data_IF_393055439906
#
_entry.id   IF_393055439906
#
_cell.length_a   1.000
_cell.length_b   1.000
_cell.length_c   1.000
_cell.angle_alpha   90.00
_cell.angle_beta   90.00
_cell.angle_gamma   90.00
#
_symmetry.space_group_name_H-M   'P 1'
#
loop_
_entity.id
_entity.type
_entity.pdbx_description
1 polymer ?
#
# COMPACT_ATOMS: atom_id res chain seq x y z
N UNK A 1 14.83 11.37 22.08
CA UNK A 1 13.30 10.93 22.10
C UNK A 1 13.12 9.60 21.31
N UNK A 2 13.23 8.74 22.08
CA UNK A 2 12.86 7.12 22.31
C UNK A 2 11.85 7.25 21.83
N UNK A 3 11.60 6.93 20.55
CA UNK A 3 10.30 5.92 19.80
C UNK A 3 11.04 4.66 19.38
N UNK A 4 10.52 3.42 20.71
CA UNK A 4 10.84 1.72 19.76
C UNK A 4 9.92 1.87 18.79
N UNK A 5 10.12 2.51 17.71
CA UNK A 5 9.37 2.22 16.55
C UNK A 5 10.61 1.24 15.63
N UNK A 6 9.68 0.29 14.52
CA UNK A 6 10.19 -0.77 13.71
C UNK A 6 10.51 0.02 12.42
N UNK A 7 11.71 0.46 11.63
CA UNK A 7 12.10 0.92 10.75
C UNK A 7 12.65 -0.16 9.88
N UNK A 8 11.97 -0.06 8.61
CA UNK A 8 11.99 -1.33 7.56
C UNK A 8 13.14 -0.47 6.24
N UNK A 9 13.71 -0.33 6.06
CA UNK A 9 13.91 0.10 4.56
C UNK A 9 13.19 -0.77 3.53
N UNK A 10 12.88 0.12 2.10
CA UNK A 10 12.56 -0.54 1.28
C UNK A 10 13.46 -1.46 0.15
N UNK A 11 14.46 -1.70 0.45
CA UNK A 11 15.26 -2.68 0.65
C UNK A 11 15.20 -3.79 0.89
N UNK A 12 15.27 -3.77 2.12
CA UNK A 12 14.95 -5.10 2.89
C UNK A 12 13.82 -5.87 3.34
N UNK A 13 12.89 -4.81 2.83
CA UNK A 13 11.27 -5.66 2.31
C UNK A 13 11.72 -5.94 1.22
N UNK A 14 11.93 -5.64 0.00
CA UNK A 14 12.77 -6.16 -1.16
C UNK A 14 13.39 -8.04 -1.51
N UNK A 15 14.33 -7.97 0.08
CA UNK A 15 15.64 -9.13 0.03
C UNK A 15 14.27 -9.89 0.80
N UNK A 16 13.62 -9.63 1.89
CA UNK A 16 12.36 -10.60 2.46
C UNK A 16 11.47 -11.06 1.07
N UNK A 17 11.67 -10.13 0.14
CA UNK A 17 10.27 -10.75 -0.91
C UNK A 17 11.07 -11.59 -1.63
N UNK A 18 12.33 -11.42 -1.94
CA UNK A 18 13.56 -12.50 -2.84
C UNK A 18 13.57 -13.70 -1.92
N UNK A 19 13.63 -13.51 -1.00
CA UNK A 19 14.11 -15.08 -0.26
C UNK A 19 12.75 -16.16 0.17
N UNK A 20 11.47 -15.80 0.07
CA UNK A 20 10.09 -16.23 0.58
C UNK A 20 8.88 -16.03 -0.83
N UNK A 21 9.44 -14.93 -1.72
CA UNK A 21 8.52 -15.45 -2.74
C UNK A 21 9.17 -14.41 -4.08
N UNK A 22 10.08 -15.44 -4.59
CA UNK A 22 11.63 -14.83 -5.65
C UNK A 22 10.49 -14.92 -7.08
N UNK A 23 9.49 -15.33 -7.50
CA UNK A 23 8.87 -14.94 -8.50
C UNK A 23 8.08 -13.15 -8.29
N UNK A 24 7.96 -12.89 -7.07
CA UNK A 24 7.17 -11.49 -7.20
C UNK A 24 7.98 -10.45 -7.96
N UNK A 25 8.92 -10.47 -7.42
CA UNK A 25 9.97 -9.42 -8.63
C UNK A 25 9.26 -9.54 -10.23
N UNK A 26 9.27 -10.30 -10.75
CA UNK A 26 9.19 -10.90 -12.18
C UNK A 26 7.38 -10.36 -12.52
N UNK A 27 6.53 -11.04 -11.42
CA UNK A 27 5.43 -11.05 -11.88
C UNK A 27 4.24 -10.13 -11.47
N UNK A 28 4.67 -8.83 -10.40
CA UNK A 28 4.03 -7.59 -9.79
C UNK A 28 5.91 -6.90 -10.04
N UNK A 29 6.56 -6.66 -10.90
CA UNK A 29 7.69 -5.55 -11.36
C UNK A 29 7.73 -4.49 -11.12
N UNK A 30 6.11 -3.50 -10.72
CA UNK A 30 6.27 -2.47 -10.45
C UNK A 30 5.89 -1.93 -8.96
N UNK A 31 5.35 -3.09 -8.40
CA UNK A 31 4.60 -3.03 -7.13
C UNK A 31 6.19 -3.63 -6.24
N UNK A 32 7.05 -4.24 -7.13
CA UNK A 32 8.01 -4.35 -6.32
C UNK A 32 9.30 -3.35 -6.31
N UNK A 33 9.41 -2.74 -7.43
CA UNK A 33 10.18 -1.23 -7.38
C UNK A 33 9.52 -0.27 -6.67
N UNK A 34 8.36 -0.07 -6.71
CA UNK A 34 7.89 0.48 -6.02
C UNK A 34 7.85 0.77 -4.01
N UNK A 35 7.81 -0.75 -3.99
CA UNK A 35 8.30 -1.24 -2.18
C UNK A 35 10.30 -1.15 -2.09
N UNK A 36 10.48 -0.76 -3.23
CA UNK A 36 12.13 -0.72 -2.90
C UNK A 36 12.03 1.02 -2.80
N UNK A 37 11.31 1.57 -3.07
CA UNK A 37 11.17 2.94 -3.59
C UNK A 37 10.98 3.83 -1.71
N UNK A 38 10.03 2.55 -0.71
CA UNK A 38 9.51 3.30 0.27
C UNK A 38 10.22 3.10 1.31
N UNK A 39 10.19 4.09 2.77
CA UNK A 39 10.77 3.67 3.81
C UNK A 39 9.85 3.26 4.59
N UNK A 40 9.58 1.80 5.55
CA UNK A 40 8.33 2.01 6.57
C UNK A 40 9.03 2.37 7.73
N UNK A 41 8.38 3.11 8.37
CA UNK A 41 8.25 3.42 9.30
C UNK A 41 7.08 3.26 10.64
N UNK A 42 7.17 1.92 11.62
CA UNK A 42 5.72 1.78 12.44
C UNK A 42 6.22 2.36 13.81
N UNK A 43 5.21 3.20 14.22
CA UNK A 43 5.32 3.44 15.43
C UNK A 43 4.68 2.23 16.62
N UNK A 44 4.67 2.80 17.82
CA UNK A 44 3.95 2.20 19.32
C UNK A 44 2.52 1.95 19.28
N UNK A 45 1.74 2.15 18.38
CA UNK A 45 0.62 2.66 17.96
C UNK A 45 0.28 1.45 17.09
N UNK A 46 1.12 1.56 16.00
CA UNK A 46 0.42 0.63 14.85
C UNK A 46 0.64 1.47 13.76
N UNK A 47 0.81 2.75 13.77
CA UNK A 47 0.80 3.50 12.63
C UNK A 47 1.78 3.28 12.18
N UNK A 48 1.78 3.35 10.16
CA UNK A 48 3.16 2.94 9.64
C UNK A 48 3.17 4.92 9.10
N UNK A 49 3.98 5.35 9.04
CA UNK A 49 4.65 5.90 7.96
C UNK A 49 5.38 5.76 7.21
N UNK A 50 5.01 5.80 5.83
CA UNK A 50 5.73 5.78 4.29
C UNK A 50 6.50 6.97 3.84
N UNK A 51 7.76 6.98 4.25
CA UNK A 51 8.81 8.03 3.45
C UNK A 51 9.15 7.42 1.94
N UNK A 52 9.29 8.09 1.08
CA UNK A 52 9.31 7.88 -0.26
C UNK A 52 10.80 7.74 -0.61
N UNK A 53 11.48 7.51 -1.34
CA UNK A 53 12.73 8.10 -1.90
C UNK A 53 12.83 8.85 -2.35
N UNK A 54 13.81 10.38 -2.20
CA UNK A 54 13.94 11.77 -2.55
C UNK A 54 12.87 12.46 -2.22
N UNK A 55 12.02 12.10 -1.87
CA UNK A 55 10.73 12.53 -1.22
C UNK A 55 9.36 12.60 -2.31
N UNK A 56 9.71 12.10 -3.39
CA UNK A 56 8.73 11.61 -4.55
C UNK A 56 7.90 10.53 -4.26
N UNK A 57 6.25 11.25 -4.91
CA UNK A 57 5.72 10.15 -4.90
C UNK A 57 6.13 9.03 -5.78
N UNK A 58 5.59 7.43 -5.28
CA UNK A 58 5.75 6.45 -5.69
C UNK A 58 4.12 6.15 -6.56
N UNK A 59 4.35 5.44 -7.84
CA UNK A 59 3.29 5.48 -8.98
C UNK A 59 3.49 3.85 -8.64
N UNK A 60 2.02 3.62 -8.61
CA UNK A 60 2.08 1.46 -9.11
C UNK A 60 0.88 1.76 -9.97
N UNK A 61 1.01 1.82 -11.16
CA UNK A 61 -0.06 2.05 -12.28
C UNK A 61 -1.41 2.89 -11.81
N UNK A 62 -2.64 2.52 -11.03
CA UNK A 62 -3.55 3.51 -10.94
C UNK A 62 -3.22 4.07 -8.98
N UNK A 63 -2.25 3.52 -8.91
CA UNK A 63 -2.41 3.94 -7.15
C UNK A 63 -0.99 5.40 -7.50
N UNK A 64 -1.32 5.84 -6.72
CA UNK A 64 -0.24 7.11 -6.02
C UNK A 64 0.05 7.11 -4.40
N UNK A 65 1.23 6.57 -3.96
CA UNK A 65 1.44 6.94 -2.63
C UNK A 65 2.43 7.98 -2.32
N UNK A 66 2.18 9.05 -1.63
CA UNK A 66 2.69 10.38 -1.41
C UNK A 66 3.61 10.12 -0.54
N UNK A 67 4.63 11.24 -0.71
CA UNK A 67 5.79 11.55 0.48
C UNK A 67 5.17 11.59 1.98
N UNK A 68 5.95 11.05 2.87
CA UNK A 68 4.94 11.01 4.58
C UNK A 68 3.05 10.45 4.53
N UNK A 69 2.85 9.68 3.57
CA UNK A 69 1.77 8.39 3.50
C UNK A 69 1.62 8.11 5.49
N UNK A 70 0.69 7.76 5.78
CA UNK A 70 -0.01 7.54 7.26
C UNK A 70 -0.59 6.61 7.06
N UNK A 71 -0.54 5.26 7.51
CA UNK A 71 -1.79 4.25 7.20
C UNK A 71 -1.53 2.79 8.41
N UNK A 72 -2.54 2.47 8.46
CA UNK A 72 -2.78 1.69 9.95
C UNK A 72 -3.09 0.14 9.22
N UNK A 73 -2.69 -0.83 9.31
CA UNK A 73 -3.08 -2.24 9.30
C UNK A 73 -3.89 -3.12 10.21
N UNK A 74 -4.57 -3.79 10.13
CA UNK A 74 -5.45 -3.98 10.81
C UNK A 74 -5.85 -5.95 10.35
N UNK A 75 -5.93 -6.86 10.53
CA UNK A 75 -5.89 -8.16 10.29
C UNK A 75 -7.58 -8.45 11.23
N UNK A 76 -8.56 -8.82 10.46
CA UNK A 76 -10.20 -8.64 10.88
C UNK A 76 -10.50 -10.51 11.08
N UNK A 77 -11.47 -10.44 12.26
CA UNK A 77 -11.79 -11.57 12.57
C UNK A 77 -11.63 -12.57 11.97
N UNK A 78 -12.04 -12.95 10.31
CA UNK A 78 -12.37 -13.53 9.41
C UNK A 78 -11.29 -13.63 8.29
N UNK A 79 -9.63 -13.19 9.24
CA UNK A 79 -8.66 -13.25 8.25
C UNK A 79 -8.73 -12.91 7.00
N UNK A 80 -9.19 -11.52 6.56
CA UNK A 80 -9.20 -10.55 5.99
C UNK A 80 -8.01 -9.27 6.69
N UNK A 81 -7.37 -9.09 5.73
CA UNK A 81 -6.91 -7.49 6.07
C UNK A 81 -7.43 -6.61 5.55
N UNK A 82 -7.32 -5.46 6.81
CA UNK A 82 -7.25 -4.20 5.89
C UNK A 82 -6.73 -2.82 6.49
N UNK A 83 -6.30 -1.72 5.69
CA UNK A 83 -5.64 -1.25 5.58
C UNK A 83 -6.30 0.57 5.64
N UNK A 84 -6.56 1.04 6.80
CA UNK A 84 -6.83 2.51 7.38
C UNK A 84 -5.85 3.31 6.50
N UNK A 85 -6.34 4.19 5.78
CA UNK A 85 -5.54 5.06 5.04
C UNK A 85 -6.13 6.59 5.77
N UNK A 86 -4.99 7.31 6.75
CA UNK A 86 -4.89 8.57 7.45
C UNK A 86 -4.80 9.38 6.27
N UNK A 87 -3.82 9.01 5.28
CA UNK A 87 -3.50 10.22 4.35
C UNK A 87 -2.13 9.82 3.36
N UNK A 88 -2.66 10.11 2.08
CA UNK A 88 -1.60 9.84 1.46
C UNK A 88 -1.75 9.05 -0.06
N UNK A 89 -2.50 8.21 0.04
CA UNK A 89 -2.87 7.30 -0.94
C UNK A 89 -4.10 7.80 -1.35
N UNK A 90 -3.90 7.86 -2.82
CA UNK A 90 -5.20 7.74 -3.87
C UNK A 90 -4.69 6.68 -5.18
N UNK A 91 -6.40 6.93 -5.74
CA UNK A 91 -6.73 5.31 -6.81
C UNK A 91 -6.89 6.60 -7.89
N UNK A 92 -6.32 6.55 -8.94
CA UNK A 92 -6.85 6.99 -10.40
C UNK A 92 -6.11 6.80 -11.65
N UNK A 93 -6.67 6.79 -12.69
CA UNK A 93 -6.09 7.04 -13.83
C UNK A 93 -5.33 8.69 -13.72
N UNK A 94 -3.78 7.86 -13.88
CA UNK A 94 -2.51 9.08 -14.67
C UNK A 94 -2.90 10.20 -14.99
N UNK A 95 -2.82 11.71 -15.04
CA UNK A 95 -3.55 13.01 -15.71
C UNK A 95 -4.77 13.20 -15.79
N UNK A 96 -5.37 12.27 -15.21
CA UNK A 96 -7.52 12.61 -15.23
C UNK A 96 -7.75 13.21 -14.14
N UNK A 97 -7.77 12.02 -13.16
CA UNK A 97 -8.63 12.28 -11.72
C UNK A 97 -8.10 11.31 -10.77
N UNK A 98 -8.02 12.01 -9.14
CA UNK A 98 -7.03 11.46 -8.41
C UNK A 98 -8.11 11.29 -6.98
N UNK A 99 -8.43 9.88 -6.37
CA UNK A 99 -9.73 9.74 -5.22
C UNK A 99 -8.85 9.36 -4.14
N UNK A 100 -8.96 10.22 -3.19
CA UNK A 100 -8.48 9.94 -1.64
C UNK A 100 -9.03 8.56 -1.56
N UNK A 101 -8.78 7.89 -0.59
CA UNK A 101 -9.36 6.54 0.10
C UNK A 101 -9.47 6.37 1.89
N UNK A 102 -10.45 5.90 1.91
CA UNK A 102 -10.34 5.64 4.32
C UNK A 102 -9.83 4.64 3.73
N UNK A 103 -10.04 3.40 3.22
CA UNK A 103 -9.92 2.08 3.33
C UNK A 103 -9.79 1.14 2.30
N UNK A 104 -8.96 -0.03 2.06
CA UNK A 104 -9.00 -1.00 1.42
C UNK A 104 -8.59 -2.36 2.22
N UNK A 105 -9.58 -3.29 2.08
CA UNK A 105 -10.18 -4.68 2.59
C UNK A 105 -9.43 -5.66 1.45
N UNK A 106 -8.64 -6.60 1.86
CA UNK A 106 -7.82 -7.76 1.19
C UNK A 106 -8.74 -8.95 1.80
N UNK A 107 -9.72 -9.25 0.80
CA UNK A 107 -10.03 -10.61 0.90
C UNK A 107 -9.00 -11.76 1.05
N UNK A 108 -9.01 -12.63 1.72
CA UNK A 108 -8.15 -13.55 2.05
C UNK A 108 -8.67 -14.66 1.29
N UNK A 109 -9.47 -15.18 0.85
CA UNK A 109 -10.18 -15.93 0.15
C UNK A 109 -10.01 -15.97 -1.49
N UNK A 110 -10.52 -14.92 -1.73
CA UNK A 110 -10.27 -14.56 -3.24
C UNK A 110 -9.28 -13.40 -3.78
N UNK A 111 -8.46 -12.78 -2.86
CA UNK A 111 -7.24 -11.98 -3.01
C UNK A 111 -7.54 -10.82 -3.85
N UNK A 112 -9.25 -10.58 -3.57
CA UNK A 112 -9.51 -9.17 -4.33
C UNK A 112 -9.66 -8.31 -3.13
N UNK A 113 -10.05 -6.97 -3.65
CA UNK A 113 -9.63 -5.76 -3.03
C UNK A 113 -10.83 -4.98 -2.99
N UNK A 114 -11.41 -4.20 -1.75
CA UNK A 114 -12.58 -3.83 -1.38
C UNK A 114 -12.05 -2.15 -1.42
N UNK A 115 -12.29 -0.97 -1.96
CA UNK A 115 -11.81 0.37 -2.15
C UNK A 115 -13.12 0.70 -1.56
N UNK A 116 -12.94 1.72 -0.71
CA UNK A 116 -13.97 2.84 -0.16
C UNK A 116 -12.70 4.00 -0.40
N UNK A 117 -14.19 4.93 -1.31
CA UNK A 117 -13.39 6.21 -1.47
C UNK A 117 -13.75 6.85 -0.66
N UNK A 118 -13.03 8.07 -0.28
CA UNK A 118 -13.27 9.21 0.59
C UNK A 118 -14.26 10.52 0.52
N UNK A 119 -14.28 10.64 -0.97
CA UNK A 119 -15.48 11.82 -1.13
C UNK A 119 -16.85 11.03 -0.82
N UNK A 120 -17.55 9.95 -1.33
CA UNK A 120 -18.71 9.74 -1.14
C UNK A 120 -19.29 8.03 -0.32
N UNK A 121 -18.17 7.72 0.16
CA UNK A 121 -17.85 6.64 0.36
C UNK A 121 -18.76 5.55 -0.31
N UNK A 122 -18.30 5.58 -1.84
CA UNK A 122 -18.41 4.20 -2.56
C UNK A 122 -17.41 3.26 -2.43
N UNK A 123 -18.19 2.08 -2.66
CA UNK A 123 -17.18 1.11 -2.79
C UNK A 123 -16.93 -0.05 -3.73
N UNK A 124 -15.94 0.05 -4.21
CA UNK A 124 -15.67 -1.10 -5.56
C UNK A 124 -14.77 -1.93 -4.86
N UNK A 125 -14.99 -3.36 -5.55
CA UNK A 125 -14.67 -4.58 -4.89
C UNK A 125 -13.51 -4.71 -6.86
N UNK A 126 -11.90 -4.82 -6.50
CA UNK A 126 -11.88 -5.18 -7.81
C UNK A 126 -10.44 -6.05 -7.50
N UNK A 127 -10.18 -6.47 -8.66
CA UNK A 127 -9.18 -8.03 -8.83
C UNK A 127 -7.83 -6.96 -8.55
N UNK A 128 -6.74 -7.35 -7.78
CA UNK A 128 -5.57 -6.64 -8.00
C UNK A 128 -5.18 -6.96 -9.22
N UNK A 129 -5.02 -8.19 -10.09
CA UNK A 129 -4.41 -8.62 -11.24
C UNK A 129 -5.14 -8.01 -12.44
N UNK A 130 -6.33 -8.19 -12.54
CA UNK A 130 -6.93 -7.82 -13.79
C UNK A 130 -7.52 -6.38 -13.72
N UNK A 131 -7.81 -5.62 -12.31
CA UNK A 131 -8.07 -4.08 -12.93
C UNK A 131 -7.32 -2.88 -12.56
N UNK A 132 -6.06 -3.75 -11.71
CA UNK A 132 -5.04 -2.44 -10.97
C UNK A 132 -3.57 -2.94 -11.57
N UNK A 133 -2.92 -3.95 -11.85
CA UNK A 133 -1.72 -4.02 -12.48
C UNK A 133 -1.88 -4.40 -13.92
N UNK A 134 -2.69 -4.15 -14.98
CA UNK A 134 -2.54 -4.79 -15.98
C UNK A 134 -3.13 -3.38 -17.06
#
# INVERSE_FOLDING_TARGET
MNSSGVSIPGPDAQAVLDKYNPKFKTLAHDIYEGIGNIHFLKNNNGIVTLKTKNENDVYIDKMRISNNTKAKITCLQNGDARLDILSGITLGKRWVVWYDLNYVVMYKKSGDMLFDFASDHTQRTMNLRDDILY
#
